data_IF_387804209650
#
_entry.id   IF_387804209650
#
_cell.length_a   1.000
_cell.length_b   1.000
_cell.length_c   1.000
_cell.angle_alpha   90.00
_cell.angle_beta   90.00
_cell.angle_gamma   90.00
#
_symmetry.space_group_name_H-M   'P 1'
#
loop_
_entity.id
_entity.type
_entity.pdbx_description
1 polymer ?
#
# COMPACT_ATOMS: atom_id res chain seq x y z
N UNK A 1 -46.30 15.90 -27.15
CA UNK A 1 -46.65 17.27 -27.28
C UNK A 1 -45.05 17.92 -26.10
N UNK A 2 -43.91 18.01 -26.58
CA UNK A 2 -43.07 19.57 -26.76
C UNK A 2 -43.14 20.39 -25.72
N UNK A 3 -41.65 20.59 -26.26
CA UNK A 3 -40.05 21.08 -24.94
C UNK A 3 -40.56 22.83 -24.95
N UNK A 4 -40.24 23.31 -23.65
CA UNK A 4 -39.53 24.73 -24.04
C UNK A 4 -39.24 25.21 -22.20
N UNK A 5 -37.95 25.17 -22.10
CA UNK A 5 -37.49 26.48 -20.82
C UNK A 5 -36.68 27.58 -21.43
N UNK A 6 -36.45 28.70 -21.38
CA UNK A 6 -35.29 29.36 -21.85
C UNK A 6 -34.27 29.79 -21.23
N UNK A 7 -33.34 29.90 -21.98
CA UNK A 7 -32.48 31.18 -22.00
C UNK A 7 -31.52 31.80 -20.67
N UNK A 8 -30.23 32.40 -20.92
CA UNK A 8 -29.29 32.86 -20.27
C UNK A 8 -29.67 34.70 -20.56
N UNK A 9 -29.07 35.61 -20.33
CA UNK A 9 -27.43 35.79 -20.48
C UNK A 9 -26.86 36.82 -18.74
N UNK A 10 -25.80 36.91 -18.61
CA UNK A 10 -24.97 37.40 -19.62
C UNK A 10 -23.80 38.12 -18.33
N UNK A 11 -22.42 38.13 -18.56
CA UNK A 11 -21.34 38.51 -17.94
C UNK A 11 -21.32 40.02 -17.81
N UNK A 12 -20.63 40.67 -16.49
CA UNK A 12 -19.74 41.65 -16.43
C UNK A 12 -18.24 41.91 -15.68
N UNK A 13 -17.39 42.17 -15.73
CA UNK A 13 -16.12 42.09 -15.22
C UNK A 13 -15.90 43.48 -14.09
N UNK A 14 -15.03 43.77 -13.10
CA UNK A 14 -14.11 44.38 -12.69
C UNK A 14 -13.89 44.15 -11.34
N UNK A 15 -12.69 44.55 -10.74
CA UNK A 15 -11.25 45.01 -10.96
C UNK A 15 -10.61 45.71 -9.77
N UNK A 16 -9.17 44.92 -9.75
CA UNK A 16 -8.29 44.91 -8.81
C UNK A 16 -8.30 46.61 -7.48
N UNK A 17 -7.53 45.90 -6.56
CA UNK A 17 -7.09 46.68 -5.56
C UNK A 17 -5.96 45.80 -4.62
N UNK A 18 -4.70 45.46 -4.38
CA UNK A 18 -3.62 46.00 -4.45
C UNK A 18 -3.04 46.53 -2.22
N UNK A 19 -2.67 45.99 -1.94
CA UNK A 19 -1.47 46.21 -1.44
C UNK A 19 -1.48 46.57 0.46
N UNK A 20 -0.18 46.10 1.00
CA UNK A 20 0.99 46.64 2.48
C UNK A 20 0.22 46.46 3.76
N UNK A 21 0.99 45.88 4.37
CA UNK A 21 1.93 45.77 5.37
C UNK A 21 1.43 46.84 6.83
N UNK A 22 1.60 46.66 8.07
CA UNK A 22 2.24 46.79 9.55
C UNK A 22 2.48 45.74 10.65
N UNK A 23 3.38 46.07 11.29
CA UNK A 23 3.48 45.15 12.09
C UNK A 23 3.17 45.21 13.52
N UNK A 24 3.12 44.41 14.18
CA UNK A 24 3.08 44.47 16.17
C UNK A 24 2.77 45.40 17.10
N UNK A 25 2.21 44.26 17.95
CA UNK A 25 2.12 44.50 19.14
C UNK A 25 0.97 45.48 20.27
N UNK A 26 0.20 44.14 20.50
CA UNK A 26 0.21 44.23 22.29
C UNK A 26 -0.43 43.08 23.42
N UNK A 27 0.66 43.21 24.08
CA UNK A 27 0.22 42.29 25.02
C UNK A 27 -0.96 42.72 26.08
N UNK A 28 -1.33 41.67 26.67
CA UNK A 28 -1.84 41.43 28.21
C UNK A 28 -3.26 41.84 28.66
N UNK A 29 -3.66 41.14 29.99
CA UNK A 29 -4.76 41.50 31.02
C UNK A 29 -5.78 41.17 30.91
N UNK A 30 -6.65 40.02 31.65
CA UNK A 30 -6.94 39.89 32.97
C UNK A 30 -7.85 38.48 33.26
N UNK A 31 -6.99 37.77 34.31
CA UNK A 31 -7.66 37.00 35.38
C UNK A 31 -8.97 36.04 35.14
N UNK A 32 -9.15 34.64 35.70
CA UNK A 32 -8.20 33.72 36.61
C UNK A 32 -9.31 32.67 37.77
N UNK A 33 -8.63 32.22 38.38
CA UNK A 33 -9.64 30.82 38.84
C UNK A 33 -9.86 29.89 38.52
N UNK A 34 -9.30 28.31 39.22
CA UNK A 34 -8.91 28.07 40.67
C UNK A 34 -9.07 26.71 40.64
N UNK A 35 -8.32 26.27 40.90
CA UNK A 35 -8.08 24.35 41.62
C UNK A 35 -7.00 23.84 41.36
N UNK A 36 -6.24 23.67 43.13
CA UNK A 36 -4.92 22.68 42.93
C UNK A 36 -5.33 21.36 43.29
N UNK A 37 -4.08 20.96 43.44
CA UNK A 37 -2.95 19.93 42.79
C UNK A 37 -2.87 18.67 43.11
N UNK A 38 -1.96 17.74 42.81
CA UNK A 38 -1.18 16.82 43.38
C UNK A 38 0.36 17.21 42.33
N UNK A 39 1.76 17.17 43.43
CA UNK A 39 2.92 16.84 42.93
C UNK A 39 3.81 17.22 41.88
N UNK A 40 4.68 17.75 41.77
CA UNK A 40 5.55 18.86 41.77
C UNK A 40 6.81 17.80 41.43
N UNK A 41 7.38 17.17 40.39
CA UNK A 41 9.03 17.20 40.47
C UNK A 41 9.73 17.57 39.43
N UNK A 42 10.81 18.26 39.72
CA UNK A 42 11.23 19.12 38.57
C UNK A 42 11.57 18.96 37.35
N UNK A 43 11.10 19.76 36.65
CA UNK A 43 11.57 20.10 34.72
C UNK A 43 12.72 21.16 34.83
N UNK A 44 14.10 20.04 34.53
CA UNK A 44 14.62 21.43 33.84
C UNK A 44 14.06 21.93 32.16
N UNK A 45 14.20 23.45 32.04
CA UNK A 45 13.46 23.85 30.91
C UNK A 45 14.44 23.52 29.81
N UNK A 46 14.99 22.91 29.13
CA UNK A 46 14.96 22.95 27.88
C UNK A 46 14.95 23.40 26.29
N UNK A 47 15.36 24.58 26.28
CA UNK A 47 14.77 25.51 25.08
C UNK A 47 14.63 24.69 23.78
N UNK A 48 12.86 24.52 23.20
CA UNK A 48 12.76 24.22 22.31
C UNK A 48 13.29 24.96 21.07
N UNK A 49 14.46 24.30 19.96
CA UNK A 49 14.12 24.58 18.75
C UNK A 49 13.86 23.99 17.90
N UNK A 50 13.75 25.59 17.11
CA UNK A 50 12.53 24.63 16.20
C UNK A 50 13.48 23.64 15.08
N UNK A 51 14.46 23.44 15.03
CA UNK A 51 15.30 22.79 14.20
C UNK A 51 15.13 21.46 14.37
N UNK A 52 14.66 20.21 15.00
CA UNK A 52 14.76 18.85 15.15
C UNK A 52 13.90 18.12 13.77
N UNK A 53 14.31 18.34 12.75
CA UNK A 53 14.02 17.40 12.04
C UNK A 53 14.55 16.16 12.20
N UNK A 54 14.24 15.27 12.77
CA UNK A 54 14.46 13.97 12.76
C UNK A 54 16.05 12.97 12.10
N UNK A 55 17.22 13.89 12.90
CA UNK A 55 18.43 13.53 12.01
C UNK A 55 18.25 12.07 12.26
N UNK A 56 18.58 11.12 11.45
CA UNK A 56 18.75 9.82 11.63
C UNK A 56 20.06 9.11 12.21
N UNK A 57 20.11 8.80 13.60
CA UNK A 57 21.58 8.56 13.99
C UNK A 57 22.47 7.30 13.30
N UNK A 58 23.45 7.33 12.95
CA UNK A 58 23.93 6.58 12.26
C UNK A 58 23.88 4.82 13.10
N UNK A 59 23.53 4.03 12.08
CA UNK A 59 23.75 2.76 12.85
C UNK A 59 24.94 2.23 13.22
N UNK A 60 25.20 1.25 13.05
CA UNK A 60 26.63 0.45 13.72
C UNK A 60 27.19 0.13 12.26
N UNK A 61 28.31 0.45 12.11
CA UNK A 61 29.07 -0.20 10.46
C UNK A 61 28.96 -1.14 10.48
N UNK A 62 29.18 -2.07 11.16
CA UNK A 62 28.65 -3.66 10.94
C UNK A 62 27.27 -3.64 10.64
N UNK A 63 26.08 -3.40 10.51
CA UNK A 63 24.52 -3.48 10.71
C UNK A 63 24.43 -2.32 8.96
N UNK A 64 25.39 -1.59 8.82
CA UNK A 64 24.59 -0.97 7.39
C UNK A 64 25.73 -1.53 6.50
N UNK A 65 26.99 -2.11 6.65
CA UNK A 65 27.09 -3.48 5.52
C UNK A 65 26.43 -4.99 5.28
N UNK A 66 25.74 -5.25 6.35
CA UNK A 66 24.79 -5.85 5.92
C UNK A 66 23.76 -5.48 5.21
N UNK A 67 22.92 -4.79 5.57
CA UNK A 67 21.65 -4.24 5.14
C UNK A 67 22.35 -3.53 3.74
N UNK A 68 23.48 -3.22 3.67
CA UNK A 68 23.47 -2.99 1.82
C UNK A 68 23.82 -3.82 1.11
N UNK A 69 24.39 -5.36 1.64
CA UNK A 69 24.85 -6.53 1.14
C UNK A 69 23.11 -6.73 0.56
N UNK A 70 22.03 -7.14 1.60
CA UNK A 70 20.70 -7.18 1.15
C UNK A 70 20.36 -6.59 0.23
N UNK A 71 20.54 -5.40 0.06
CA UNK A 71 19.84 -4.44 -0.95
C UNK A 71 18.35 -3.14 -0.10
N UNK A 72 19.00 -3.25 0.78
CA UNK A 72 17.87 -2.49 2.09
C UNK A 72 18.95 -1.38 2.41
N UNK A 73 18.15 -0.25 2.46
CA UNK A 73 18.39 1.15 2.99
C UNK A 73 19.84 1.09 3.88
N UNK A 74 21.00 1.95 3.72
CA UNK A 74 22.08 0.95 4.32
C UNK A 74 21.77 1.49 5.85
N UNK A 75 21.42 2.81 6.16
CA UNK A 75 21.00 3.83 7.52
C UNK A 75 19.54 2.99 8.04
N UNK A 76 19.02 2.40 8.95
CA UNK A 76 17.69 2.06 9.14
C UNK A 76 17.32 3.65 10.13
N UNK A 77 16.10 4.24 9.89
CA UNK A 77 15.57 4.85 10.64
C UNK A 77 14.99 4.81 11.72
N UNK A 78 15.97 5.03 13.03
CA UNK A 78 15.87 4.74 14.49
C UNK A 78 16.24 6.01 15.09
N UNK A 79 15.66 6.38 16.01
CA UNK A 79 15.96 7.40 17.27
C UNK A 79 16.98 7.15 17.71
N UNK A 80 17.39 8.42 17.63
CA UNK A 80 18.95 8.21 18.79
C UNK A 80 18.69 7.41 19.69
N UNK A 81 17.92 7.92 20.24
CA UNK A 81 17.65 7.08 22.08
C UNK A 81 17.44 5.92 21.84
N UNK A 82 16.89 5.61 21.20
CA UNK A 82 16.87 3.42 20.30
C UNK A 82 18.22 2.67 20.36
N UNK A 83 19.12 4.00 20.07
CA UNK A 83 20.62 3.35 19.30
C UNK A 83 21.28 3.19 20.68
N UNK A 84 20.96 4.42 21.54
CA UNK A 84 22.13 4.24 22.60
C UNK A 84 21.62 3.53 24.07
N UNK A 85 20.25 3.29 24.15
CA UNK A 85 19.60 2.22 24.86
C UNK A 85 20.75 0.89 25.25
N UNK A 86 20.68 0.57 26.24
CA UNK A 86 21.71 -0.72 26.61
C UNK A 86 20.76 -1.96 25.78
N UNK A 87 19.46 -2.01 25.50
CA UNK A 87 18.71 -3.32 24.82
C UNK A 87 19.31 -3.16 22.98
N UNK A 88 19.70 -1.65 22.69
CA UNK A 88 20.03 -2.00 21.27
C UNK A 88 21.05 -3.36 20.73
N UNK A 89 22.01 -3.68 21.97
CA UNK A 89 23.19 -4.47 22.06
C UNK A 89 22.38 -5.97 21.73
N UNK A 90 21.28 -5.96 22.31
CA UNK A 90 20.43 -7.57 22.34
C UNK A 90 20.51 -7.68 20.81
N UNK A 91 21.13 -9.26 20.84
CA UNK A 91 20.63 -9.97 19.25
C UNK A 91 19.42 -9.96 18.93
N UNK A 92 18.37 -9.62 19.37
CA UNK A 92 16.93 -9.30 18.92
C UNK A 92 16.97 -8.03 18.37
N UNK A 93 17.26 -7.10 19.14
CA UNK A 93 17.24 -5.50 18.53
C UNK A 93 18.20 -5.56 17.04
N UNK A 94 19.17 -6.35 17.62
CA UNK A 94 20.54 -6.30 16.21
C UNK A 94 19.79 -6.77 14.61
N UNK A 95 18.69 -7.80 14.85
CA UNK A 95 18.17 -8.51 13.86
C UNK A 95 16.97 -7.71 13.83
N UNK A 96 16.22 -6.94 14.31
CA UNK A 96 15.26 -6.19 14.01
C UNK A 96 15.42 -4.69 13.20
N UNK A 97 17.03 -4.16 13.47
CA UNK A 97 17.44 -3.20 12.91
C UNK A 97 17.71 -3.42 11.49
N UNK A 98 18.77 -5.18 11.35
CA UNK A 98 18.39 -5.15 9.52
C UNK A 98 17.70 -5.57 9.26
N UNK A 99 16.77 -6.23 10.03
CA UNK A 99 15.56 -6.55 8.86
C UNK A 99 14.14 -5.76 8.78
N UNK A 100 14.34 -4.38 9.43
CA UNK A 100 13.30 -3.91 9.78
C UNK A 100 12.26 -3.46 8.66
N UNK A 101 12.88 -3.40 7.05
CA UNK A 101 12.32 -2.91 5.99
C UNK A 101 11.45 -4.28 5.51
N UNK A 102 12.38 -5.47 5.84
CA UNK A 102 11.15 -6.66 4.93
C UNK A 102 10.17 -6.99 6.39
N UNK A 103 10.54 -6.63 7.76
CA UNK A 103 9.34 -6.83 8.83
C UNK A 103 8.12 -5.77 8.59
N UNK A 104 8.61 -4.79 8.11
CA UNK A 104 7.82 -3.72 7.85
C UNK A 104 6.44 -4.14 6.81
N UNK A 105 7.11 -4.31 5.51
CA UNK A 105 6.34 -4.74 4.33
C UNK A 105 5.85 -6.49 4.84
N UNK A 106 6.28 -6.97 5.81
CA UNK A 106 5.31 -8.13 6.28
C UNK A 106 4.01 -7.89 6.78
N UNK A 107 3.96 -6.99 7.96
CA UNK A 107 3.42 -6.90 8.74
C UNK A 107 2.60 -5.28 8.44
N UNK A 108 2.58 -4.04 7.12
CA UNK A 108 2.03 -3.71 6.27
C UNK A 108 1.33 -4.54 5.51
N UNK A 109 2.08 -5.46 4.44
CA UNK A 109 0.88 -6.75 3.97
C UNK A 109 -0.11 -7.63 5.09
N UNK A 110 0.19 -8.24 6.07
CA UNK A 110 -0.85 -8.62 6.99
C UNK A 110 -1.63 -7.65 7.48
N UNK A 111 -1.77 -6.79 7.76
CA UNK A 111 -2.86 -5.49 8.15
C UNK A 111 -3.48 -5.34 7.07
N UNK A 112 -3.25 -5.17 5.92
CA UNK A 112 -3.98 -5.44 4.41
C UNK A 112 -4.75 -6.37 4.23
N UNK A 113 -4.32 -7.64 4.24
CA UNK A 113 -5.16 -8.28 4.41
C UNK A 113 -6.21 -8.88 5.05
N UNK A 114 -5.48 -8.23 6.47
CA UNK A 114 -6.79 -8.73 7.45
C UNK A 114 -7.55 -7.93 7.54
N UNK A 115 -7.55 -6.39 7.32
CA UNK A 115 -8.90 -5.61 7.07
C UNK A 115 -9.60 -5.81 5.88
N UNK A 116 -8.97 -6.58 4.51
CA UNK A 116 -9.54 -7.06 3.22
C UNK A 116 -10.23 -8.24 3.51
N UNK A 117 -9.52 -8.97 3.53
CA UNK A 117 -10.26 -10.97 4.09
C UNK A 117 -11.25 -10.75 5.52
N UNK A 118 -11.04 -9.54 6.33
CA UNK A 118 -12.26 -9.90 7.56
C UNK A 118 -13.26 -8.71 7.07
N UNK A 119 -12.72 -7.84 6.15
CA UNK A 119 -14.30 -7.31 5.21
C UNK A 119 -15.21 -8.37 4.18
N UNK A 120 -14.31 -8.93 3.61
CA UNK A 120 -15.24 -9.96 2.47
C UNK A 120 -15.76 -11.13 3.48
N UNK A 121 -15.50 -11.85 4.95
CA UNK A 121 -15.84 -12.65 5.88
C UNK A 121 -17.20 -12.07 6.49
N UNK A 122 -16.95 -11.15 6.97
CA UNK A 122 -17.83 -10.37 7.38
C UNK A 122 -19.35 -10.23 6.70
N UNK A 123 -19.53 -9.56 5.15
CA UNK A 123 -20.08 -9.34 4.29
C UNK A 123 -20.49 -10.96 3.79
N UNK A 124 -19.67 -11.97 3.51
CA UNK A 124 -20.46 -12.68 3.36
C UNK A 124 -20.92 -13.84 4.14
N UNK A 125 -20.32 -13.95 5.60
CA UNK A 125 -20.77 -15.46 5.88
C UNK A 125 -21.86 -14.46 6.95
N UNK A 126 -22.50 -12.94 7.04
CA UNK A 126 -24.08 -12.84 7.31
C UNK A 126 -24.91 -12.49 6.11
N UNK A 127 -24.62 -12.72 5.33
CA UNK A 127 -25.56 -12.09 3.85
C UNK A 127 -26.83 -13.05 4.15
N UNK A 128 -28.18 -12.42 4.26
CA UNK A 128 -29.14 -12.65 4.38
C UNK A 128 -29.58 -12.56 6.05
N UNK A 129 -28.78 -12.50 7.00
CA UNK A 129 -29.30 -12.50 8.35
C UNK A 129 -30.40 -11.21 8.44
N UNK A 130 -31.54 -11.15 9.17
CA UNK A 130 -32.56 -10.66 9.44
C UNK A 130 -32.11 -9.82 10.51
N UNK A 131 -32.10 -10.54 11.66
CA UNK A 131 -31.11 -9.57 12.82
C UNK A 131 -30.28 -8.77 12.90
N UNK A 132 -29.44 -8.56 11.40
CA UNK A 132 -28.81 -7.46 11.33
C UNK A 132 -29.26 -6.24 11.09
N UNK A 133 -28.57 -5.35 11.54
CA UNK A 133 -29.32 -4.20 11.79
C UNK A 133 -29.13 -3.60 9.81
N UNK A 134 -30.63 -3.39 9.29
CA UNK A 134 -31.13 -3.42 7.96
C UNK A 134 -31.38 -4.37 7.34
N UNK A 135 -31.35 -5.60 8.21
CA UNK A 135 -31.90 -6.67 8.06
C UNK A 135 -31.78 -7.48 6.67
N UNK A 136 -30.63 -7.33 6.08
CA UNK A 136 -29.86 -7.95 5.25
C UNK A 136 -28.19 -8.26 5.36
N UNK A 137 -28.02 -8.95 6.66
CA UNK A 137 -26.43 -8.90 6.71
C UNK A 137 -25.50 -7.30 7.63
N UNK A 138 -24.49 -7.67 7.77
CA UNK A 138 -23.55 -6.91 8.25
C UNK A 138 -22.70 -6.50 7.00
N UNK A 139 -23.35 -5.33 6.32
CA UNK A 139 -22.49 -4.73 5.34
C UNK A 139 -22.74 -4.92 3.82
N UNK A 140 -22.37 -4.98 2.89
CA UNK A 140 -22.59 -4.90 1.22
C UNK A 140 -21.01 -5.19 1.03
N UNK A 141 -20.86 -4.97 -0.86
CA UNK A 141 -20.01 -5.26 -1.49
C UNK A 141 -19.14 -3.44 -1.34
N UNK A 142 -19.78 -2.71 -1.07
CA UNK A 142 -18.83 -1.39 -0.99
C UNK A 142 -17.99 -1.66 0.55
N UNK A 143 -18.93 -2.17 1.21
CA UNK A 143 -18.08 -1.98 2.79
C UNK A 143 -17.10 -3.17 2.45
N UNK A 144 -16.76 -4.12 1.52
CA UNK A 144 -15.48 -4.71 1.62
C UNK A 144 -14.22 -3.85 0.90
N UNK A 145 -14.73 -2.82 -0.29
CA UNK A 145 -14.13 -1.97 -0.90
C UNK A 145 -13.42 -0.97 0.26
N UNK A 146 -14.17 -0.62 0.73
CA UNK A 146 -13.32 0.50 2.67
C UNK A 146 -12.86 -0.37 3.45
N UNK A 147 -12.86 -1.55 3.64
CA UNK A 147 -12.47 -2.64 4.25
C UNK A 147 -10.72 -2.46 3.72
N UNK A 148 -11.08 -3.00 1.96
CA UNK A 148 -9.52 -2.94 1.30
C UNK A 148 -8.81 -1.94 1.35
N UNK A 149 -9.33 -1.00 1.34
CA UNK A 149 -9.10 0.82 0.74
C UNK A 149 -8.21 0.88 2.35
N UNK A 150 -8.93 1.00 3.67
CA UNK A 150 -8.11 0.89 4.85
C UNK A 150 -7.10 0.29 5.33
N UNK A 151 -7.12 -0.95 5.32
CA UNK A 151 -6.21 -1.83 5.19
C UNK A 151 -4.93 -1.55 4.39
N UNK A 152 -5.27 -1.11 3.06
CA UNK A 152 -4.04 -0.70 2.10
C UNK A 152 -3.64 0.71 2.91
N UNK A 153 -3.90 1.67 3.40
CA UNK A 153 -3.70 2.90 3.84
C UNK A 153 -2.94 2.35 5.42
N UNK A 154 -3.62 1.62 6.54
CA UNK A 154 -3.15 1.04 7.66
C UNK A 154 -1.87 0.54 7.22
N UNK A 155 -1.48 -0.55 6.21
CA UNK A 155 -0.57 -1.34 6.20
C UNK A 155 0.62 -0.49 5.79
N UNK A 156 0.36 0.60 5.03
CA UNK A 156 1.30 1.66 4.48
C UNK A 156 1.97 2.50 5.94
N UNK A 157 1.05 2.96 6.66
CA UNK A 157 1.48 3.25 7.91
C UNK A 157 2.37 2.34 8.75
N UNK A 158 2.12 1.36 8.56
CA UNK A 158 2.95 0.45 9.36
C UNK A 158 4.10 -0.15 8.68
N UNK A 159 4.11 -0.31 7.20
CA UNK A 159 5.53 -0.25 6.64
C UNK A 159 6.04 1.16 6.09
N UNK A 160 5.99 1.90 6.41
CA UNK A 160 6.74 3.33 6.08
C UNK A 160 8.04 3.32 5.88
N UNK A 161 8.71 2.55 6.55
CA UNK A 161 10.11 2.52 7.00
C UNK A 161 10.68 1.89 5.75
N UNK A 162 9.69 1.43 4.78
CA UNK A 162 10.41 0.31 3.80
C UNK A 162 9.82 1.18 2.37
N UNK A 163 9.77 1.93 2.27
CA UNK A 163 8.64 2.48 1.38
C UNK A 163 7.44 2.24 1.05
N UNK A 164 6.76 1.30 2.12
CA UNK A 164 5.26 0.58 1.80
C UNK A 164 5.08 0.47 0.57
N UNK A 165 5.49 -0.82 -0.05
CA UNK A 165 4.78 -1.38 -1.62
C UNK A 165 3.96 -2.04 -1.00
N UNK A 166 4.23 -3.05 -0.61
CA UNK A 166 2.76 -4.18 0.15
C UNK A 166 2.53 -5.21 -1.29
N UNK A 167 3.09 -4.99 -2.12
CA UNK A 167 2.76 -5.61 -3.47
C UNK A 167 4.05 -5.79 -4.37
N UNK A 168 4.24 -7.09 -4.56
CA UNK A 168 5.26 -7.59 -5.25
C UNK A 168 5.15 -6.85 -6.72
N UNK A 169 4.05 -6.29 -7.73
CA UNK A 169 4.28 -6.02 -8.67
C UNK A 169 4.16 -4.61 -8.42
N UNK A 170 4.25 -3.63 -7.67
CA UNK A 170 3.97 -2.32 -7.60
C UNK A 170 5.56 -2.16 -6.95
N UNK A 171 6.34 -3.54 -6.17
CA UNK A 171 8.23 -2.97 -6.33
C UNK A 171 8.79 -3.63 -7.46
N UNK A 172 8.30 -4.38 -8.42
CA UNK A 172 8.99 -4.64 -9.21
C UNK A 172 8.66 -3.38 -10.49
N UNK A 173 7.80 -2.50 -10.14
CA UNK A 173 7.64 -1.45 -10.97
C UNK A 173 8.27 -0.32 -10.62
N UNK A 174 8.79 -0.06 -9.22
CA UNK A 174 9.70 0.89 -8.77
C UNK A 174 11.09 0.64 -9.27
N UNK A 175 11.68 -1.42 -9.14
CA UNK A 175 13.07 -1.72 -9.80
C UNK A 175 12.88 -1.17 -11.11
N UNK A 176 12.12 -0.94 -11.98
CA UNK A 176 11.82 -0.63 -13.36
C UNK A 176 12.41 0.69 -13.26
N UNK A 177 11.45 1.64 -12.71
CA UNK A 177 11.27 2.86 -13.28
C UNK A 177 12.03 4.09 -11.90
N UNK A 178 11.86 3.54 -11.46
CA UNK A 178 12.79 4.53 -9.75
C UNK A 178 13.78 4.07 -9.17
N UNK A 179 14.26 3.10 -9.58
CA UNK A 179 15.54 2.73 -9.71
C UNK A 179 15.58 2.29 -7.93
N UNK A 180 14.28 1.42 -7.89
CA UNK A 180 14.43 0.76 -6.18
C UNK A 180 15.23 -0.70 -6.35
N UNK A 181 16.48 -0.64 -6.20
CA UNK A 181 17.67 -1.34 -6.05
C UNK A 181 16.93 -2.80 -6.08
N UNK A 182 17.53 -3.71 -6.79
CA UNK A 182 17.04 -5.02 -7.57
C UNK A 182 16.99 -6.32 -6.62
N UNK A 183 18.33 -5.89 -5.72
CA UNK A 183 18.38 -6.86 -4.47
C UNK A 183 17.58 -6.75 -3.13
N UNK A 184 17.00 -5.47 -3.56
CA UNK A 184 15.48 -5.76 -2.51
C UNK A 184 14.18 -6.47 -2.62
N UNK A 185 13.83 -6.83 -4.47
CA UNK A 185 13.21 -7.12 -4.71
C UNK A 185 12.89 -8.59 -3.44
N UNK A 186 13.70 -9.78 -4.18
CA UNK A 186 13.38 -10.93 -2.70
C UNK A 186 13.07 -10.51 -2.23
N UNK A 187 13.49 -10.13 -1.15
CA UNK A 187 13.56 -9.99 0.07
C UNK A 187 11.94 -9.26 0.87
N UNK A 188 11.61 -8.40 -0.48
CA UNK A 188 10.33 -8.05 -0.25
C UNK A 188 8.96 -8.72 -0.42
N UNK A 189 9.46 -9.53 -1.57
CA UNK A 189 8.67 -10.30 -2.01
C UNK A 189 8.41 -11.36 -0.97
N UNK A 190 9.39 -11.93 -0.91
CA UNK A 190 9.15 -12.91 0.43
C UNK A 190 8.43 -12.61 1.75
N UNK A 191 8.42 -11.30 2.04
CA UNK A 191 8.12 -10.91 3.23
C UNK A 191 6.82 -10.18 3.43
N UNK A 192 6.54 -9.86 1.95
CA UNK A 192 4.87 -9.61 1.36
C UNK A 192 4.28 -11.39 1.60
N UNK A 193 4.57 -12.02 0.66
CA UNK A 193 3.72 -13.89 0.57
C UNK A 193 3.59 -14.21 1.91
N UNK A 194 4.59 -14.01 2.95
CA UNK A 194 4.57 -14.17 4.16
C UNK A 194 3.50 -13.70 5.19
N UNK A 195 3.55 -12.20 4.93
CA UNK A 195 2.21 -11.23 5.51
C UNK A 195 1.12 -11.31 5.06
N UNK A 196 0.98 -11.96 3.74
CA UNK A 196 -0.33 -11.99 3.40
C UNK A 196 -0.64 -13.56 4.11
N UNK A 197 0.06 -14.38 3.66
CA UNK A 197 -0.30 -15.84 4.06
C UNK A 197 -0.59 -15.87 5.82
N UNK A 198 0.18 -14.96 6.73
CA UNK A 198 -0.22 -15.20 7.94
C UNK A 198 -1.74 -13.97 8.50
N UNK A 199 -1.64 -12.91 7.85
CA UNK A 199 -2.68 -11.93 7.87
C UNK A 199 -4.20 -12.76 7.73
N UNK A 200 -4.08 -13.81 6.41
CA UNK A 200 -5.40 -14.54 5.78
C UNK A 200 -5.48 -15.40 7.36
N UNK A 201 -4.71 -15.83 7.07
CA UNK A 201 -5.14 -17.22 8.70
C UNK A 201 -5.20 -16.99 10.06
N UNK A 202 -5.12 -15.09 10.40
CA UNK A 202 -5.39 -14.82 11.60
C UNK A 202 -6.93 -14.56 11.24
N UNK A 203 -7.44 -14.01 9.95
CA UNK A 203 -8.90 -13.85 9.64
C UNK A 203 -9.68 -15.35 9.51
N UNK A 204 -8.94 -16.16 9.27
CA UNK A 204 -9.63 -17.53 9.23
C UNK A 204 -9.81 -18.02 10.75
N UNK A 205 -9.06 -17.74 11.53
CA UNK A 205 -9.03 -18.15 13.22
C UNK A 205 -9.93 -17.82 13.96
N UNK A 206 -9.94 -16.41 13.39
CA UNK A 206 -10.81 -15.52 14.06
C UNK A 206 -12.88 -15.71 13.50
N UNK A 207 -12.39 -16.17 12.03
CA UNK A 207 -14.23 -16.57 11.65
C UNK A 207 -14.31 -17.87 11.41
N UNK A 208 -13.67 -19.15 12.03
CA UNK A 208 -13.88 -20.35 11.97
C UNK A 208 -15.24 -20.38 12.44
N UNK A 209 -16.02 -20.40 13.34
CA UNK A 209 -16.64 -21.06 13.99
C UNK A 209 -18.15 -20.15 12.78
N UNK A 210 -17.94 -18.81 12.49
CA UNK A 210 -19.07 -18.60 11.73
C UNK A 210 -18.89 -19.23 9.69
N UNK A 211 -17.54 -18.85 9.64
CA UNK A 211 -17.74 -20.49 8.08
C UNK A 211 -18.12 -22.04 8.59
N UNK A 212 -17.26 -22.79 9.48
CA UNK A 212 -18.34 -23.85 9.61
C UNK A 212 -19.95 -23.57 9.48
N UNK A 213 -20.11 -22.67 10.44
CA UNK A 213 -21.79 -22.20 10.66
C UNK A 213 -22.55 -22.56 9.15
N UNK A 214 -21.90 -20.92 8.42
CA UNK A 214 -22.33 -20.90 6.53
C UNK A 214 -22.26 -21.71 5.78
N UNK A 215 -21.33 -22.96 6.19
CA UNK A 215 -20.78 -24.18 4.98
C UNK A 215 -22.05 -25.70 5.98
N UNK A 216 -22.59 -25.15 6.42
CA UNK A 216 -22.96 -26.22 7.28
C UNK A 216 -22.72 -27.68 7.88
N UNK A 217 -21.23 -27.14 8.00
CA UNK A 217 -20.38 -28.10 8.69
C UNK A 217 -18.94 -28.21 8.81
N UNK A 218 -17.85 -29.01 9.00
CA UNK A 218 -16.66 -28.89 8.57
C UNK A 218 -16.15 -29.25 7.52
N UNK A 219 -17.29 -29.05 5.96
CA UNK A 219 -16.41 -29.23 4.97
C UNK A 219 -15.78 -27.49 3.98
N UNK A 220 -14.60 -27.58 3.78
CA UNK A 220 -14.44 -26.32 3.67
C UNK A 220 -15.05 -26.21 1.30
N UNK A 221 -15.24 -25.06 1.17
CA UNK A 221 -16.29 -24.83 -0.12
C UNK A 221 -15.50 -23.94 -0.71
N UNK A 222 -15.54 -24.36 -1.73
CA UNK A 222 -14.94 -23.26 -3.02
C UNK A 222 -16.21 -22.65 -3.75
N UNK A 223 -15.69 -21.81 -4.46
CA UNK A 223 -16.76 -22.04 -5.77
C UNK A 223 -16.56 -22.84 -6.71
N UNK A 224 -17.66 -22.80 -7.83
CA UNK A 224 -18.98 -22.56 -7.98
C UNK A 224 -19.75 -23.27 -6.90
N UNK A 225 -19.32 -24.02 -5.74
CA UNK A 225 -20.27 -23.81 -4.30
C UNK A 225 -21.13 -23.70 -3.92
N UNK A 226 -22.50 -23.93 -3.53
CA UNK A 226 -23.80 -22.79 -3.00
C UNK A 226 -23.37 -21.91 -2.10
N UNK A 227 -22.84 -22.36 -0.59
CA UNK A 227 -22.28 -21.71 0.17
C UNK A 227 -20.52 -21.39 0.22
N UNK A 228 -20.07 -21.50 -0.79
CA UNK A 228 -18.35 -21.53 -1.23
C UNK A 228 -17.74 -20.04 -0.01
N UNK A 229 -17.28 -20.61 0.52
CA UNK A 229 -16.22 -19.37 1.79
C UNK A 229 -15.11 -19.22 1.18
N UNK A 230 -14.43 -19.95 0.26
CA UNK A 230 -12.83 -19.76 -0.25
C UNK A 230 -12.47 -18.64 -0.49
N UNK A 231 -13.99 -17.63 -1.42
CA UNK A 231 -14.08 -16.27 -1.70
C UNK A 231 -13.75 -15.22 -0.99
N UNK A 232 -13.91 -15.32 0.42
CA UNK A 232 -13.06 -14.48 1.92
C UNK A 232 -11.39 -14.18 1.45
N UNK A 233 -10.28 -15.66 1.21
CA UNK A 233 -9.55 -15.35 1.32
C UNK A 233 -8.48 -15.37 -0.46
N UNK A 234 -8.85 -15.66 -1.14
CA UNK A 234 -8.49 -15.13 -2.71
C UNK A 234 -9.99 -14.92 -3.52
N UNK A 235 -9.11 -14.76 -4.46
CA UNK A 235 -10.23 -13.70 -5.97
C UNK A 235 -10.52 -14.91 -6.81
N UNK A 236 -11.94 -15.08 -7.38
CA UNK A 236 -12.36 -15.97 -8.07
C UNK A 236 -13.22 -15.40 -9.13
N UNK A 237 -13.11 -15.64 -10.12
CA UNK A 237 -13.93 -14.88 -11.41
C UNK A 237 -15.28 -15.28 -11.95
N UNK A 238 -15.85 -14.36 -12.46
CA UNK A 238 -17.09 -14.45 -12.54
C UNK A 238 -17.57 -15.35 -13.23
N UNK A 239 -18.18 -16.57 -13.77
CA UNK A 239 -18.93 -17.68 -14.62
C UNK A 239 -18.19 -16.84 -15.93
N UNK A 240 -18.93 -16.50 -16.15
CA UNK A 240 -19.66 -15.33 -17.52
C UNK A 240 -18.31 -15.26 -18.39
N UNK A 241 -16.79 -15.10 -17.40
CA UNK A 241 -15.67 -14.28 -17.99
C UNK A 241 -15.04 -15.45 -18.78
N UNK A 242 -14.47 -15.59 -20.19
CA UNK A 242 -13.44 -15.94 -20.93
C UNK A 242 -12.30 -16.01 -19.62
N UNK A 243 -11.13 -16.83 -20.82
CA UNK A 243 -9.46 -16.44 -19.68
C UNK A 243 -9.14 -15.07 -20.52
N UNK A 244 -9.46 -14.69 -21.70
CA UNK A 244 -8.75 -13.50 -22.15
C UNK A 244 -9.53 -12.17 -21.57
N UNK A 245 -10.97 -12.34 -20.81
CA UNK A 245 -11.43 -11.36 -20.15
C UNK A 245 -11.15 -10.97 -18.76
N UNK A 246 -10.85 -12.40 -18.08
CA UNK A 246 -10.31 -12.28 -16.71
C UNK A 246 -8.90 -11.71 -16.42
N UNK A 247 -8.00 -11.60 -17.94
CA UNK A 247 -6.75 -11.25 -17.91
C UNK A 247 -6.85 -9.81 -17.52
N UNK A 248 -7.36 -9.05 -19.19
CA UNK A 248 -7.80 -8.07 -19.35
C UNK A 248 -8.12 -6.86 -17.89
N UNK A 249 -9.23 -8.07 -16.69
CA UNK A 249 -9.81 -7.20 -16.01
C UNK A 249 -8.74 -6.83 -15.14
N UNK A 250 -8.27 -7.85 -14.37
CA UNK A 250 -6.56 -7.66 -13.67
C UNK A 250 -5.83 -6.75 -14.33
N UNK A 251 -5.16 -6.88 -15.87
CA UNK A 251 -4.48 -5.97 -16.58
C UNK A 251 -4.59 -4.55 -16.27
N UNK A 252 -6.09 -4.43 -16.47
CA UNK A 252 -6.22 -2.77 -16.48
C UNK A 252 -6.10 -2.13 -15.28
N UNK A 253 -7.14 -3.03 -14.13
CA UNK A 253 -6.80 -2.20 -13.10
C UNK A 253 -5.43 -1.92 -12.36
N UNK A 254 -4.89 -3.21 -12.14
CA UNK A 254 -3.24 -3.17 -11.98
C UNK A 254 -2.47 -2.21 -13.12
N UNK A 255 -2.67 -1.70 -13.90
CA UNK A 255 -2.28 -0.51 -15.15
C UNK A 255 -2.60 0.79 -14.17
N UNK A 256 -3.76 0.61 -13.69
CA UNK A 256 -4.44 2.44 -13.21
C UNK A 256 -4.10 2.51 -12.20
N UNK A 257 -3.74 1.11 -10.96
CA UNK A 257 -3.11 1.19 -10.27
C UNK A 257 -1.58 1.94 -10.21
N UNK A 258 -1.04 0.94 -10.67
CA UNK A 258 0.33 1.83 -10.93
C UNK A 258 0.52 3.08 -11.07
N UNK A 259 -0.31 3.55 -12.72
CA UNK A 259 -0.42 4.70 -13.62
C UNK A 259 -0.92 5.95 -12.16
N UNK A 260 -1.86 5.79 -11.40
CA UNK A 260 -1.88 6.68 -9.95
C UNK A 260 -1.33 7.11 -9.13
N UNK A 261 -0.79 5.58 -8.95
CA UNK A 261 0.43 5.47 -7.86
C UNK A 261 2.01 6.66 -8.25
N UNK A 262 1.90 6.68 -9.36
CA UNK A 262 3.22 7.19 -10.04
C UNK A 262 2.73 8.50 -9.94
N UNK A 263 1.60 9.00 -10.48
CA UNK A 263 1.01 10.41 -10.47
C UNK A 263 1.10 10.86 -8.86
N UNK A 264 0.47 9.66 -7.85
CA UNK A 264 0.55 10.29 -6.56
C UNK A 264 1.94 10.29 -5.70
N UNK A 265 2.85 10.20 -6.03
CA UNK A 265 4.44 9.71 -5.66
C UNK A 265 5.09 10.68 -6.52
N UNK A 266 4.98 11.65 -7.66
CA UNK A 266 5.65 12.56 -8.42
C UNK A 266 5.29 13.95 -8.29
N UNK A 267 6.55 14.52 -6.65
CA UNK A 267 6.72 15.45 -6.41
C UNK A 267 6.48 17.13 -7.44
N UNK A 268 6.84 16.94 -8.77
CA UNK A 268 6.68 17.72 -10.08
C UNK A 268 4.64 17.88 -9.93
N UNK A 269 4.48 16.58 -9.97
CA UNK A 269 2.14 17.14 -10.45
C UNK A 269 2.26 18.02 -9.05
N UNK A 270 1.52 18.83 -10.20
CA UNK A 270 0.96 20.35 -9.18
C UNK A 270 -0.40 19.61 -8.99
N UNK A 271 -1.14 18.17 -9.53
CA UNK A 271 -2.46 17.50 -8.99
C UNK A 271 -2.77 17.35 -7.36
N UNK A 272 -1.11 16.97 -7.37
CA UNK A 272 -1.16 16.69 -5.77
C UNK A 272 -0.79 16.92 -4.32
N UNK A 273 -1.09 17.06 -3.48
CA UNK A 273 -0.66 17.47 -2.15
C UNK A 273 0.78 17.47 -1.98
N UNK A 274 1.90 18.54 -1.79
CA UNK A 274 3.72 18.28 -2.02
C UNK A 274 3.74 17.41 -0.48
N UNK A 275 2.87 17.46 0.12
CA UNK A 275 3.48 16.22 1.32
C UNK A 275 3.54 14.99 1.39
N UNK A 276 3.86 14.17 1.07
CA UNK A 276 4.14 12.76 1.56
C UNK A 276 3.21 11.72 2.82
N UNK A 277 3.10 12.59 3.35
CA UNK A 277 2.02 12.30 4.67
C UNK A 277 0.64 11.56 4.10
N UNK A 278 0.32 13.13 3.13
CA UNK A 278 -1.01 12.67 2.05
C UNK A 278 -1.00 11.48 1.73
N UNK A 279 0.16 10.27 1.05
CA UNK A 279 -0.26 9.40 0.08
C UNK A 279 -1.05 8.21 0.70
N UNK A 280 -0.78 8.20 1.91
CA UNK A 280 -1.80 6.77 2.46
C UNK A 280 -3.28 7.48 2.14
N UNK A 281 -3.38 7.98 2.62
CA UNK A 281 -4.78 8.51 2.69
C UNK A 281 -5.31 8.64 1.02
N UNK A 282 -4.34 9.17 -0.08
CA UNK A 282 -4.88 8.89 -1.96
C UNK A 282 -4.93 7.46 -2.18
N UNK A 283 -3.91 6.42 -1.47
CA UNK A 283 -3.94 4.79 -1.58
C UNK A 283 -5.52 4.38 -1.19
N UNK A 284 -5.99 5.08 0.00
CA UNK A 284 -7.59 4.91 0.07
C UNK A 284 -7.99 4.72 -0.80
N UNK A 285 -8.23 6.24 -1.01
CA UNK A 285 -9.40 6.07 -2.02
C UNK A 285 -9.06 5.44 -3.62
N UNK A 286 -7.72 5.54 -3.92
CA UNK A 286 -7.57 5.11 -5.09
C UNK A 286 -7.64 3.31 -5.51
N UNK A 287 -7.66 2.62 -3.91
CA UNK A 287 -7.84 0.80 -3.52
C UNK A 287 -9.61 0.77 -3.45
N UNK A 288 -10.00 1.85 -3.11
CA UNK A 288 -11.43 1.94 -3.08
C UNK A 288 -12.14 1.83 -3.94
N UNK A 289 -11.58 2.90 -5.03
CA UNK A 289 -12.52 3.47 -6.50
C UNK A 289 -11.81 1.84 -7.22
N UNK A 290 -10.59 1.48 -7.25
CA UNK A 290 -10.57 0.17 -7.78
C UNK A 290 -12.10 -0.90 -7.76
N UNK A 291 -11.77 -1.02 -6.11
CA UNK A 291 -12.83 -2.13 -6.18
C UNK A 291 -14.47 -1.84 -6.20
N UNK A 292 -14.21 -0.18 -6.39
CA UNK A 292 -15.99 -0.06 -6.89
C UNK A 292 -16.18 -0.04 -8.09
N UNK A 293 -15.25 0.24 -8.80
CA UNK A 293 -14.78 -0.14 -10.04
C UNK A 293 -14.58 -0.69 -11.26
N UNK A 294 -13.86 -1.66 -10.78
CA UNK A 294 -13.41 -3.31 -11.41
C UNK A 294 -13.48 -4.23 -10.84
N UNK A 295 -13.98 -4.41 -9.71
CA UNK A 295 -13.87 -5.55 -9.16
C UNK A 295 -14.70 -6.41 -8.92
N UNK A 296 -15.94 -6.28 -9.52
CA UNK A 296 -17.45 -7.23 -10.06
C UNK A 296 -16.69 -8.57 -10.75
N UNK A 297 -16.27 -8.10 -11.23
CA UNK A 297 -15.27 -9.35 -12.85
C UNK A 297 -14.58 -10.46 -12.04
N UNK A 298 -13.59 -10.05 -11.65
CA UNK A 298 -12.33 -10.40 -10.51
C UNK A 298 -12.24 -10.28 -9.60
N UNK A 299 -12.78 -9.71 -8.59
CA UNK A 299 -12.33 -9.56 -7.59
C UNK A 299 -10.80 -7.98 -7.25
N UNK A 300 -10.69 -7.98 -8.53
CA UNK A 300 -9.32 -6.42 -8.05
C UNK A 300 -8.27 -7.27 -7.96
N UNK A 301 -7.79 -8.11 -8.07
CA UNK A 301 -6.52 -8.90 -7.26
C UNK A 301 -5.16 -8.31 -7.31
N UNK A 302 -4.99 -7.50 -8.41
CA UNK A 302 -3.73 -6.55 -8.30
C UNK A 302 -2.57 -6.38 -8.12
N UNK A 303 -2.33 -7.92 -6.85
CA UNK A 303 -1.80 -8.13 -6.31
C UNK A 303 -1.37 -9.64 -5.77
N UNK A 304 -0.10 -10.05 -6.21
CA UNK A 304 0.19 -11.55 -5.71
C UNK A 304 -0.20 -11.50 -4.14
N UNK A 305 0.36 -11.21 -3.73
CA UNK A 305 0.71 -11.27 -2.08
C UNK A 305 -0.58 -11.05 -1.81
N UNK A 306 -1.82 -10.50 -1.92
CA UNK A 306 -3.04 -10.39 -1.44
C UNK A 306 -3.89 -11.87 -2.23
N UNK A 307 -3.59 -12.48 -3.29
CA UNK A 307 -4.22 -13.70 -4.16
C UNK A 307 -3.49 -15.02 -3.84
N UNK A 308 -2.69 -15.08 -3.80
CA UNK A 308 -1.30 -16.16 -3.73
C UNK A 308 -1.59 -16.76 -2.61
N UNK A 309 -1.17 -15.64 -1.36
CA UNK A 309 -0.58 -16.15 -0.24
C UNK A 309 -1.90 -16.67 0.58
N UNK A 310 -3.17 -15.71 0.10
CA UNK A 310 -4.19 -16.11 1.23
C UNK A 310 -5.29 -17.47 0.17
N UNK A 311 -4.70 -17.71 -1.13
CA UNK A 311 -5.37 -19.24 -1.64
C UNK A 311 -4.02 -20.22 -1.18
N UNK A 312 -2.92 -19.48 -0.35
CA UNK A 312 -1.97 -21.09 -0.19
C UNK A 312 -2.30 -21.19 0.97
N UNK A 313 -2.71 -20.43 2.01
CA UNK A 313 -3.27 -20.25 3.74
C UNK A 313 -4.35 -21.02 3.43
N UNK A 314 -5.65 -20.60 2.31
CA UNK A 314 -6.95 -21.58 2.35
C UNK A 314 -6.48 -23.02 1.92
N UNK A 315 -5.60 -23.50 0.74
CA UNK A 315 -5.25 -25.15 0.78
C UNK A 315 -4.77 -25.70 2.02
N UNK A 316 -4.09 -24.86 2.59
CA UNK A 316 -3.33 -25.52 3.60
C UNK A 316 -4.21 -25.43 4.75
N UNK A 317 -5.29 -25.29 5.51
CA UNK A 317 -6.61 -25.14 6.41
C UNK A 317 -7.99 -26.08 5.60
N UNK A 318 -7.71 -26.73 4.43
CA UNK A 318 -8.27 -27.96 3.86
C UNK A 318 -9.35 -27.29 3.05
N UNK A 319 -9.15 -26.17 2.16
CA UNK A 319 -10.38 -25.99 0.91
C UNK A 319 -9.74 -27.13 -0.17
N UNK A 320 -8.85 -27.59 0.14
CA UNK A 320 -9.17 -28.84 -0.96
C UNK A 320 -7.79 -28.07 -2.57
N UNK A 321 -8.10 -29.12 -3.66
CA UNK A 321 -7.10 -28.40 -4.64
C UNK A 321 -7.98 -27.74 -5.31
N UNK A 322 -9.35 -27.91 -5.25
CA UNK A 322 -10.47 -26.66 -5.85
C UNK A 322 -9.77 -25.20 -5.98
N UNK A 323 -8.95 -24.94 -4.81
CA UNK A 323 -8.58 -23.24 -4.91
C UNK A 323 -7.50 -22.72 -6.01
N UNK A 324 -7.16 -23.74 -6.53
CA UNK A 324 -6.66 -24.00 -8.14
C UNK A 324 -6.84 -24.34 -9.30
N UNK A 325 -7.98 -24.97 -9.26
CA UNK A 325 -8.88 -25.33 -10.65
C UNK A 325 -10.26 -24.63 -11.06
N UNK A 326 -10.53 -24.41 -9.55
CA UNK A 326 -11.79 -22.77 -9.56
C UNK A 326 -11.45 -22.08 -10.82
N UNK A 327 -12.75 -21.43 -11.66
CA UNK A 327 -12.59 -20.51 -12.39
C UNK A 327 -11.85 -21.13 -13.40
N UNK A 328 -11.70 -22.31 -14.16
CA UNK A 328 -11.15 -23.26 -15.10
C UNK A 328 -9.26 -22.79 -14.77
N UNK A 329 -8.75 -22.67 -13.46
CA UNK A 329 -7.28 -22.39 -13.33
C UNK A 329 -7.04 -21.43 -13.61
N UNK A 330 -8.04 -20.18 -12.57
CA UNK A 330 -7.82 -19.06 -12.61
C UNK A 330 -6.55 -18.03 -11.74
N UNK A 331 -5.77 -18.85 -10.70
CA UNK A 331 -4.70 -18.52 -9.66
C UNK A 331 -3.94 -18.33 -10.50
N UNK A 332 -3.27 -18.76 -11.86
CA UNK A 332 -2.13 -17.77 -12.76
C UNK A 332 -2.49 -16.74 -13.06
N UNK A 333 -3.59 -16.58 -13.17
CA UNK A 333 -3.88 -15.12 -13.93
C UNK A 333 -3.62 -13.57 -12.74
N UNK A 334 -4.37 -13.55 -11.52
CA UNK A 334 -3.77 -12.77 -10.46
C UNK A 334 -2.03 -12.65 -9.78
N UNK A 335 -1.37 -13.79 -10.67
CA UNK A 335 0.17 -14.09 -10.58
C UNK A 335 0.94 -13.54 -11.51
N UNK A 336 0.30 -13.18 -12.73
CA UNK A 336 0.66 -12.73 -13.87
C UNK A 336 0.41 -11.68 -14.13
N UNK A 337 -0.68 -11.18 -14.44
CA UNK A 337 -1.61 -9.67 -15.00
C UNK A 337 -1.23 -8.76 -14.37
N UNK A 338 -0.92 -8.78 -12.76
CA UNK A 338 -0.54 -7.52 -12.53
C UNK A 338 1.12 -7.21 -12.34
N UNK A 339 1.59 -8.05 -12.66
CA UNK A 339 3.24 -7.12 -12.70
C UNK A 339 3.03 -7.22 -14.18
N UNK A 340 2.76 -7.74 -15.23
CA UNK A 340 2.34 -7.19 -16.79
C UNK A 340 1.19 -5.14 -16.54
N UNK A 341 0.04 -5.43 -16.46
CA UNK A 341 -0.24 -4.54 -15.93
C UNK A 341 0.39 -2.67 -14.42
N UNK A 342 1.19 -3.40 -13.87
CA UNK A 342 2.02 -2.17 -13.36
C UNK A 342 2.77 -1.53 -14.02
N UNK A 343 3.71 -2.74 -14.67
CA UNK A 343 4.91 -2.14 -15.70
C UNK A 343 4.14 -1.44 -16.60
N UNK A 344 3.10 -1.78 -17.43
CA UNK A 344 2.41 -0.81 -18.48
C UNK A 344 1.97 0.21 -17.84
N UNK A 345 0.94 0.46 -16.91
CA UNK A 345 1.27 1.56 -16.07
C UNK A 345 2.26 2.62 -15.21
N UNK A 346 3.11 2.15 -15.70
CA UNK A 346 5.19 2.68 -15.23
C UNK A 346 5.04 3.32 -16.27
N UNK A 347 5.14 2.53 -17.34
CA UNK A 347 5.67 2.97 -19.05
C UNK A 347 4.71 4.29 -19.69
N UNK A 348 3.21 3.91 -19.18
CA UNK A 348 2.33 4.61 -19.73
C UNK A 348 2.56 6.27 -19.19
N UNK A 349 2.50 6.30 -17.23
CA UNK A 349 3.04 7.34 -17.00
C UNK A 349 4.31 7.83 -16.88
N UNK A 350 5.46 7.23 -17.47
CA UNK A 350 6.88 7.94 -17.86
C UNK A 350 7.03 8.56 -19.36
N UNK A 351 6.12 7.33 -20.10
CA UNK A 351 6.12 7.90 -21.15
C UNK A 351 5.69 9.46 -21.55
N UNK A 352 4.11 9.85 -21.28
CA UNK A 352 3.11 11.10 -21.51
C UNK A 352 3.15 12.05 -20.55
N UNK A 353 3.58 11.40 -19.05
CA UNK A 353 3.69 12.72 -18.15
C UNK A 353 4.60 13.34 -16.96
N UNK A 354 5.69 11.83 -16.72
CA UNK A 354 6.98 12.02 -15.92
C UNK A 354 8.18 12.15 -16.42
N UNK A 355 8.30 13.63 -15.81
CA UNK A 355 9.72 14.58 -16.89
C UNK A 355 11.24 13.72 -16.19
N UNK A 356 11.02 13.78 -14.87
CA UNK A 356 11.95 12.76 -13.88
C UNK A 356 13.09 11.78 -14.72
N UNK A 357 14.10 11.42 -13.68
CA UNK A 357 15.12 10.21 -14.10
C UNK A 357 14.22 9.30 -14.40
N UNK A 358 14.36 8.08 -15.42
CA UNK A 358 13.91 7.01 -15.66
C UNK A 358 14.46 6.29 -17.22
N UNK A 359 14.03 5.35 -17.19
CA UNK A 359 14.87 4.50 -18.30
C UNK A 359 14.48 5.13 -19.58
N UNK A 360 12.83 5.32 -19.57
CA UNK A 360 12.24 6.21 -20.34
C UNK A 360 12.77 7.31 -20.80
N UNK A 361 13.03 8.37 -19.96
CA UNK A 361 13.69 9.67 -20.51
C UNK A 361 14.91 9.39 -20.57
N UNK A 362 15.31 8.36 -20.98
CA UNK A 362 16.75 8.21 -21.46
C UNK A 362 16.69 7.99 -23.25
N UNK A 363 17.83 8.40 -23.58
CA UNK A 363 18.54 8.60 -25.08
C UNK A 363 18.28 6.83 -25.25
N UNK A 364 17.21 6.67 -26.35
CA UNK A 364 16.08 5.85 -27.05
C UNK A 364 15.65 5.12 -26.40
N UNK A 365 14.65 5.40 -25.44
CA UNK A 365 13.74 5.17 -24.51
C UNK A 365 14.67 4.13 -23.28
N UNK A 366 15.44 3.92 -23.00
CA UNK A 366 16.49 2.96 -21.97
C UNK A 366 16.98 1.64 -22.93
N UNK A 367 16.58 1.41 -24.18
CA UNK A 367 17.08 0.60 -24.62
C UNK A 367 18.79 0.21 -25.10
N UNK A 368 19.14 1.19 -24.44
CA UNK A 368 21.00 1.51 -24.47
C UNK A 368 21.03 0.62 -23.20
N UNK A 369 19.82 0.97 -22.03
CA UNK A 369 20.33 0.10 -21.17
C UNK A 369 20.15 -1.42 -21.08
N UNK A 370 19.58 -1.78 -22.24
CA UNK A 370 19.83 -3.70 -22.21
C UNK A 370 21.11 -3.78 -21.97
N UNK A 371 22.16 -2.90 -22.83
CA UNK A 371 23.59 -3.76 -22.40
C UNK A 371 23.79 -3.26 -21.06
N UNK A 372 24.61 -4.52 -20.62
CA UNK A 372 25.02 -4.87 -19.38
C UNK A 372 25.94 -3.60 -18.80
N UNK A 373 27.22 -2.94 -19.77
CA UNK A 373 27.85 -2.45 -19.35
C UNK A 373 27.37 -0.79 -19.46
N UNK A 374 26.14 -0.41 -19.57
CA UNK A 374 25.41 0.61 -19.86
C UNK A 374 24.69 0.56 -18.36
N UNK A 375 24.07 -0.27 -18.37
CA UNK A 375 22.99 -0.35 -16.99
C UNK A 375 24.32 -0.55 -15.73
N UNK A 376 25.62 -1.22 -15.95
CA UNK A 376 26.35 -0.75 -14.84
C UNK A 376 27.05 0.77 -14.73
N UNK A 377 27.04 1.44 -15.75
CA UNK A 377 27.96 2.85 -15.52
C UNK A 377 26.30 3.23 -14.77
N UNK A 378 25.30 3.48 -15.43
CA UNK A 378 24.06 4.01 -14.50
C UNK A 378 23.49 3.97 -13.25
N UNK A 379 23.98 2.68 -12.94
CA UNK A 379 23.98 2.67 -11.32
C UNK A 379 24.67 2.78 -10.84
N UNK A 380 25.92 2.93 -10.97
CA UNK A 380 27.93 3.39 -10.30
C UNK A 380 27.30 4.92 -10.22
N UNK A 381 26.68 5.55 -11.38
CA UNK A 381 26.07 7.05 -11.49
C UNK A 381 25.18 7.43 -10.30
N UNK A 382 24.33 6.33 -10.43
CA UNK A 382 23.05 6.35 -9.10
C UNK A 382 23.48 6.89 -7.89
N UNK A 383 24.43 5.16 -7.42
CA UNK A 383 25.04 5.53 -6.27
C UNK A 383 25.70 6.62 -5.90
N UNK A 384 26.72 7.01 -6.62
CA UNK A 384 27.30 8.70 -6.36
C UNK A 384 26.33 9.45 -5.81
N UNK A 385 25.03 9.08 -6.64
CA UNK A 385 24.39 10.67 -5.91
C UNK A 385 23.62 10.53 -4.67
N UNK A 386 23.08 9.48 -4.79
CA UNK A 386 22.53 8.19 -3.65
C UNK A 386 23.83 8.81 -2.16
N UNK A 387 24.99 8.38 -2.37
CA UNK A 387 26.00 9.11 -1.78
C UNK A 387 26.29 10.50 -1.14
N UNK A 388 25.87 11.22 -2.16
CA UNK A 388 25.86 12.85 -2.36
C UNK A 388 24.63 13.09 -1.08
N UNK A 389 23.62 12.63 -1.89
CA UNK A 389 22.42 12.90 -0.85
C UNK A 389 22.37 11.88 0.44
N UNK A 390 23.18 11.79 0.92
CA UNK A 390 23.11 10.77 2.35
C UNK A 390 22.15 9.75 2.32
N UNK A 391 21.86 9.34 1.26
CA UNK A 391 21.02 8.26 1.44
C UNK A 391 21.63 7.04 1.47
N UNK A 392 22.72 6.68 0.55
CA UNK A 392 23.53 5.39 1.37
C UNK A 392 25.23 5.75 0.99
#
# INVERSE_FOLDING_TARGET
MTTRGPSAPGLLITRDWVDYHSDHHLKSIISGNSAAPLTQTHSQQSEYSPDSELSPHRTSSSNQRKRSVLGLHPQAPVDGEHVEAPQSSLLWSRIRIVMREPFAEFWGTAVMVMFGNGSVAQVLLSAGQTAAPGGNGFGAYQSINWGWGLGAMLGLYVAGDSGAYLNPAITLSNCIYRQLPWRRFPMYFVAQILGGFVGSGVVYVNYISAIDWFEGGKMRTVPPAENATAAIFCTYPQPFLTKTSQFFSEFIASTLLMFVIFALKDPSNNGVPKSDKWFPLCLFFLIFGLGSCFGWQTGYAINIARDFSPRLMSYAVGYGHEVWSAGGYYFWIPMVAPFLGCAFGGFLYDIFIYTGPSPINSPWLGLKLLMPSNAMRVRREHLKREKKEGIV
#
